data_IF_919253500183
#
_entry.id   IF_919253500183
#
_cell.length_a   1.000
_cell.length_b   1.000
_cell.length_c   1.000
_cell.angle_alpha   90.00
_cell.angle_beta   90.00
_cell.angle_gamma   90.00
#
_symmetry.space_group_name_H-M   'P 1'
#
loop_
_entity.id
_entity.type
_entity.pdbx_description
1 polymer ?
#
# COMPACT_ATOMS: atom_id res chain seq x y z
N UNK A 1 43.85 -29.57 31.28
CA UNK A 1 42.28 -29.36 31.63
C UNK A 1 42.35 -29.58 32.94
N UNK A 2 41.71 -28.63 33.82
CA UNK A 2 41.26 -28.60 34.99
C UNK A 2 39.59 -29.53 34.44
N UNK A 3 39.01 -30.11 35.68
CA UNK A 3 37.83 -30.64 35.35
C UNK A 3 36.49 -29.66 35.43
N UNK A 4 36.77 -28.30 36.00
CA UNK A 4 35.94 -27.47 36.15
C UNK A 4 35.81 -27.31 34.51
N UNK A 5 37.01 -27.00 33.78
CA UNK A 5 36.96 -26.27 32.71
C UNK A 5 35.60 -26.64 31.93
N UNK A 6 36.08 -28.10 32.50
CA UNK A 6 35.44 -29.22 31.20
C UNK A 6 33.66 -29.31 31.65
N UNK A 7 33.89 -28.57 32.70
CA UNK A 7 32.09 -28.85 33.09
C UNK A 7 31.56 -27.49 32.66
N UNK A 8 32.46 -26.26 33.02
CA UNK A 8 32.28 -25.15 32.42
C UNK A 8 31.49 -25.11 30.72
N UNK A 9 32.74 -25.74 30.09
CA UNK A 9 32.47 -26.01 28.53
C UNK A 9 31.38 -27.14 28.15
N UNK A 10 30.75 -27.77 29.17
CA UNK A 10 29.50 -28.75 29.00
C UNK A 10 28.26 -27.99 28.98
N UNK A 11 28.50 -27.00 29.95
CA UNK A 11 27.34 -26.34 30.36
C UNK A 11 27.09 -25.04 29.24
N UNK A 12 28.38 -24.48 28.95
CA UNK A 12 27.98 -23.42 27.83
C UNK A 12 27.92 -24.09 26.41
N UNK A 13 28.38 -25.40 26.35
CA UNK A 13 27.65 -26.03 25.28
C UNK A 13 26.03 -26.79 24.87
N UNK A 14 25.61 -26.87 26.53
CA UNK A 14 23.94 -27.27 26.35
C UNK A 14 23.50 -26.15 26.23
N UNK A 15 23.86 -25.02 26.33
CA UNK A 15 23.49 -23.16 26.64
C UNK A 15 23.15 -23.11 25.06
N UNK A 16 24.28 -23.39 24.38
CA UNK A 16 24.49 -23.52 22.73
C UNK A 16 23.34 -24.23 21.93
N UNK A 17 22.93 -25.00 22.57
CA UNK A 17 21.74 -26.04 22.36
C UNK A 17 20.50 -26.10 22.29
N UNK A 18 20.05 -24.96 23.50
CA UNK A 18 19.28 -24.58 23.53
C UNK A 18 18.95 -23.09 22.77
N UNK A 19 20.21 -22.13 22.68
CA UNK A 19 20.08 -21.22 21.61
C UNK A 19 19.67 -21.60 20.30
N UNK A 20 20.31 -22.58 19.75
CA UNK A 20 20.18 -23.22 18.64
C UNK A 20 18.65 -23.53 18.38
N UNK A 21 18.33 -24.26 19.00
CA UNK A 21 16.51 -24.53 19.17
C UNK A 21 15.67 -23.08 19.38
N UNK A 22 15.68 -22.51 20.04
CA UNK A 22 15.43 -21.01 19.85
C UNK A 22 15.19 -20.19 18.45
N UNK A 23 16.53 -20.82 18.00
CA UNK A 23 17.16 -19.80 16.86
C UNK A 23 16.59 -20.53 15.57
N UNK A 24 16.33 -22.00 15.46
CA UNK A 24 15.84 -22.65 14.52
C UNK A 24 14.12 -22.35 14.98
N UNK A 25 13.66 -22.22 15.90
CA UNK A 25 12.54 -22.03 15.83
C UNK A 25 11.86 -20.15 15.50
N UNK A 26 13.03 -19.75 15.78
CA UNK A 26 12.68 -17.80 15.35
C UNK A 26 12.99 -17.72 13.83
N UNK A 27 13.70 -18.28 13.43
CA UNK A 27 14.19 -18.95 11.52
C UNK A 27 12.83 -19.10 11.14
N UNK A 28 12.34 -20.18 11.08
CA UNK A 28 10.96 -20.79 10.96
C UNK A 28 10.24 -19.95 11.01
N UNK A 29 9.89 -18.90 12.04
CA UNK A 29 8.29 -18.65 12.01
C UNK A 29 8.89 -17.55 10.83
N UNK A 30 9.74 -16.88 10.79
CA UNK A 30 10.06 -15.90 9.60
C UNK A 30 10.68 -16.48 8.21
N UNK A 31 10.84 -17.84 8.05
CA UNK A 31 10.74 -18.46 6.69
C UNK A 31 9.74 -18.79 5.96
N UNK A 32 8.79 -17.79 5.16
CA UNK A 32 7.45 -18.34 4.15
C UNK A 32 8.05 -19.83 3.61
N UNK A 33 7.25 -20.73 4.61
CA UNK A 33 6.68 -22.26 3.90
C UNK A 33 6.37 -21.69 2.28
N UNK A 34 7.33 -21.92 1.67
CA UNK A 34 6.82 -22.18 0.02
C UNK A 34 7.15 -23.83 -0.54
N UNK A 35 5.63 -23.88 -1.83
CA UNK A 35 5.69 -25.17 -1.99
C UNK A 35 6.96 -25.71 -3.38
N UNK A 36 7.80 -24.59 -3.28
CA UNK A 36 8.73 -24.86 -4.09
C UNK A 36 9.98 -24.48 -4.14
N UNK A 37 11.45 -25.19 -4.58
CA UNK A 37 12.48 -25.08 -4.24
C UNK A 37 13.02 -23.53 -4.31
N UNK A 38 13.66 -22.85 -3.97
CA UNK A 38 13.57 -21.68 -4.35
C UNK A 38 14.92 -21.33 -3.61
N UNK A 39 15.96 -20.36 -4.57
CA UNK A 39 17.44 -20.46 -4.37
C UNK A 39 17.92 -19.69 -2.93
N UNK A 40 17.00 -18.31 -3.10
CA UNK A 40 16.92 -17.55 -2.35
C UNK A 40 16.87 -18.13 -0.39
N UNK A 41 15.72 -19.04 -0.17
CA UNK A 41 15.85 -19.84 0.96
C UNK A 41 17.08 -20.48 1.26
N UNK A 42 17.58 -21.29 -0.05
CA UNK A 42 18.63 -21.83 0.39
C UNK A 42 19.79 -21.28 0.62
N UNK A 43 19.88 -20.02 0.11
CA UNK A 43 20.98 -19.45 0.63
C UNK A 43 20.36 -18.57 1.87
N UNK A 44 19.43 -18.51 2.13
CA UNK A 44 19.54 -18.03 3.86
C UNK A 44 19.74 -19.02 5.07
N UNK A 45 18.92 -20.48 4.28
CA UNK A 45 19.61 -21.59 4.99
C UNK A 45 21.18 -21.77 5.52
N UNK A 46 21.39 -21.69 4.16
CA UNK A 46 23.31 -21.49 4.16
C UNK A 46 23.45 -20.56 5.21
N UNK A 47 23.29 -19.49 5.20
CA UNK A 47 23.88 -18.20 5.70
C UNK A 47 23.80 -17.94 7.45
N UNK A 48 22.47 -18.70 7.79
CA UNK A 48 21.65 -19.38 9.32
C UNK A 48 22.62 -20.39 9.63
N UNK A 49 23.32 -21.28 8.78
CA UNK A 49 23.51 -22.50 9.41
C UNK A 49 25.65 -21.68 9.62
N UNK A 50 25.90 -21.16 8.59
CA UNK A 50 27.21 -20.73 8.65
C UNK A 50 27.61 -19.65 9.97
N UNK A 51 25.95 -18.69 10.28
CA UNK A 51 26.15 -18.36 11.21
C UNK A 51 26.07 -18.48 12.96
N UNK A 52 25.16 -19.36 12.82
CA UNK A 52 25.02 -20.13 14.02
C UNK A 52 26.24 -21.12 14.32
N UNK A 53 26.78 -21.80 12.98
CA UNK A 53 28.41 -22.55 13.40
C UNK A 53 29.14 -21.89 13.72
N UNK A 54 29.35 -20.41 13.88
CA UNK A 54 30.31 -19.36 13.77
C UNK A 54 29.90 -19.17 15.51
N UNK A 55 29.00 -18.80 16.28
CA UNK A 55 28.66 -18.29 17.34
C UNK A 55 28.45 -19.80 18.13
N UNK A 56 28.67 -20.92 17.84
CA UNK A 56 28.64 -22.27 18.88
C UNK A 56 30.17 -22.35 18.59
N UNK A 57 30.93 -21.97 17.95
CA UNK A 57 32.50 -22.25 17.53
C UNK A 57 33.05 -21.18 18.37
N UNK A 58 32.93 -19.72 18.58
CA UNK A 58 33.17 -18.74 19.24
C UNK A 58 32.71 -19.04 20.62
N UNK A 59 31.74 -19.52 21.16
CA UNK A 59 31.45 -20.32 22.50
C UNK A 59 32.45 -21.20 22.75
N UNK A 60 32.75 -22.30 22.11
CA UNK A 60 33.74 -23.32 22.19
C UNK A 60 35.41 -22.56 21.75
N UNK A 61 35.29 -21.42 21.41
CA UNK A 61 37.07 -21.31 21.51
C UNK A 61 37.04 -20.45 22.72
N UNK A 62 36.01 -19.61 23.31
CA UNK A 62 36.00 -19.02 24.95
C UNK A 62 35.85 -19.94 25.75
N UNK A 63 35.86 -20.72 25.56
CA UNK A 63 35.37 -21.49 26.73
C UNK A 63 36.67 -22.91 27.04
N UNK A 64 36.82 -23.25 25.76
CA UNK A 64 37.68 -24.84 25.78
C UNK A 64 38.82 -24.82 24.42
N UNK A 65 39.35 -22.72 24.25
CA UNK A 65 40.11 -22.40 22.83
C UNK A 65 40.05 -23.62 21.86
N UNK A 66 38.55 -23.99 21.49
CA UNK A 66 38.01 -24.65 19.91
C UNK A 66 38.51 -25.31 20.23
N UNK A 67 38.91 -26.55 21.38
CA UNK A 67 39.03 -27.87 20.98
C UNK A 67 37.78 -28.60 20.60
N UNK A 68 37.63 -29.55 19.53
CA UNK A 68 36.52 -29.79 19.45
C UNK A 68 36.48 -31.33 19.97
N UNK A 69 35.28 -32.01 20.91
CA UNK A 69 35.42 -33.36 21.33
C UNK A 69 34.22 -33.49 21.04
N UNK A 70 34.12 -35.24 21.44
CA UNK A 70 32.55 -35.87 21.20
C UNK A 70 31.78 -35.28 22.31
N UNK A 71 32.00 -35.07 23.57
CA UNK A 71 31.34 -34.78 24.27
C UNK A 71 30.53 -33.22 24.11
N UNK A 72 31.14 -31.96 23.30
CA UNK A 72 30.88 -31.03 22.93
C UNK A 72 29.92 -30.88 22.23
N UNK A 73 29.57 -32.12 21.10
CA UNK A 73 28.32 -32.60 20.26
C UNK A 73 26.78 -32.84 21.57
N UNK A 74 27.20 -33.81 22.26
CA UNK A 74 26.52 -34.30 23.18
C UNK A 74 25.99 -33.52 24.18
N UNK A 75 26.96 -32.38 24.29
CA UNK A 75 26.17 -31.27 25.08
C UNK A 75 25.11 -30.68 24.84
N UNK A 76 25.66 -29.84 23.20
CA UNK A 76 24.77 -29.30 22.37
C UNK A 76 23.38 -30.08 22.25
N UNK A 77 23.61 -31.60 21.87
CA UNK A 77 22.39 -32.30 21.72
C UNK A 77 21.43 -32.29 22.81
N UNK A 78 22.31 -32.27 24.20
CA UNK A 78 21.20 -32.56 25.34
C UNK A 78 20.23 -31.09 25.04
N UNK A 79 21.65 -30.18 25.08
CA UNK A 79 20.63 -28.56 25.32
C UNK A 79 19.37 -28.67 24.33
N UNK A 80 19.71 -28.64 23.06
CA UNK A 80 18.54 -28.54 21.71
C UNK A 80 17.32 -30.01 22.30
N UNK A 81 17.37 -30.96 23.31
CA UNK A 81 16.63 -32.24 23.70
C UNK A 81 15.72 -31.75 24.71
N UNK A 82 16.49 -30.65 25.83
CA UNK A 82 16.02 -30.02 26.61
C UNK A 82 14.94 -28.74 26.35
N UNK A 83 16.13 -27.91 25.27
CA UNK A 83 14.37 -27.02 24.58
C UNK A 83 13.62 -27.78 24.16
N UNK A 84 13.58 -28.64 23.64
CA UNK A 84 12.57 -29.57 22.12
C UNK A 84 11.37 -29.77 22.95
N UNK A 85 12.16 -30.45 24.23
CA UNK A 85 10.98 -30.37 25.63
C UNK A 85 10.03 -29.89 26.38
N UNK A 86 11.47 -29.28 27.00
CA UNK A 86 10.72 -28.34 28.11
C UNK A 86 10.43 -26.71 27.90
N UNK A 87 11.19 -25.84 27.10
CA UNK A 87 10.76 -24.47 26.75
C UNK A 87 10.47 -24.41 25.35
N UNK A 88 10.45 -25.10 24.24
CA UNK A 88 9.82 -25.08 22.83
C UNK A 88 8.24 -24.52 23.01
N UNK A 89 7.05 -25.33 23.79
CA UNK A 89 6.03 -24.50 23.89
C UNK A 89 6.14 -23.00 24.48
N UNK A 90 6.41 -22.32 25.39
CA UNK A 90 6.77 -21.34 26.19
C UNK A 90 7.35 -20.37 25.38
N UNK A 91 8.33 -20.70 24.52
CA UNK A 91 9.09 -19.89 23.96
C UNK A 91 8.31 -19.50 22.49
N UNK A 92 7.81 -20.42 21.83
CA UNK A 92 6.71 -20.08 20.68
C UNK A 92 5.62 -19.12 20.97
N UNK A 93 4.91 -19.51 22.41
CA UNK A 93 3.90 -18.67 22.55
C UNK A 93 4.77 -17.03 23.17
N UNK A 94 5.74 -16.97 23.43
CA UNK A 94 6.28 -15.99 24.37
C UNK A 94 6.51 -15.01 22.73
N UNK A 95 7.17 -15.77 21.85
CA UNK A 95 7.67 -15.32 20.59
C UNK A 95 6.46 -14.67 19.42
N UNK A 96 5.63 -15.34 19.59
CA UNK A 96 4.08 -14.95 19.79
C UNK A 96 3.31 -13.72 19.91
N UNK A 97 3.40 -13.62 21.32
CA UNK A 97 2.92 -12.11 21.69
C UNK A 97 3.71 -11.35 21.38
N UNK A 98 5.09 -11.56 21.22
CA UNK A 98 6.05 -10.40 20.67
C UNK A 98 5.33 -9.78 19.81
N UNK A 99 5.65 -10.92 18.62
CA UNK A 99 5.30 -10.27 17.18
C UNK A 99 4.01 -9.71 17.28
N UNK A 100 2.53 -10.29 18.10
CA UNK A 100 1.39 -9.70 17.90
C UNK A 100 1.55 -8.02 18.60
N UNK A 101 2.38 -8.53 19.70
CA UNK A 101 2.59 -6.35 20.83
C UNK A 101 3.01 -5.59 19.28
N UNK A 102 4.28 -6.12 19.05
CA UNK A 102 4.84 -5.47 17.72
C UNK A 102 4.49 -4.99 16.54
N UNK A 103 3.22 -5.80 15.79
CA UNK A 103 1.96 -5.71 15.04
C UNK A 103 1.11 -4.76 15.61
N UNK A 104 0.70 -4.63 16.68
CA UNK A 104 -0.33 -3.91 17.76
C UNK A 104 0.21 -2.48 17.29
N UNK A 105 1.42 -2.32 18.32
CA UNK A 105 2.40 -0.86 18.37
C UNK A 105 2.36 -0.27 16.87
N UNK A 106 2.36 -0.69 15.89
CA UNK A 106 2.77 -0.35 14.37
C UNK A 106 1.65 0.24 13.99
N UNK A 107 0.48 -0.69 14.41
CA UNK A 107 -0.81 -0.23 14.12
C UNK A 107 -1.45 0.95 14.81
N UNK A 108 -1.00 0.79 15.79
CA UNK A 108 -1.54 2.10 17.00
C UNK A 108 -0.42 3.27 16.39
N UNK A 109 0.72 3.62 15.90
CA UNK A 109 1.52 4.43 15.07
C UNK A 109 0.72 5.15 13.77
N UNK A 110 0.81 3.95 12.95
CA UNK A 110 -0.15 4.27 11.67
C UNK A 110 -1.50 4.94 11.93
N UNK A 111 -2.20 4.29 12.57
CA UNK A 111 -3.37 4.84 13.27
C UNK A 111 -3.41 6.64 13.81
N UNK A 112 -2.05 6.47 14.88
CA UNK A 112 -2.41 7.83 14.93
C UNK A 112 -1.69 8.80 13.98
N UNK A 113 -0.89 8.71 13.06
CA UNK A 113 -0.17 9.52 12.14
C UNK A 113 -1.24 9.74 10.96
N UNK A 114 -2.60 8.88 10.87
CA UNK A 114 -3.60 8.91 9.77
C UNK A 114 -4.34 9.96 10.88
N UNK A 115 -4.84 9.87 11.47
CA UNK A 115 -5.65 10.96 12.29
C UNK A 115 -5.40 12.17 12.46
N UNK A 116 -4.11 12.49 13.06
CA UNK A 116 -3.40 13.40 13.52
C UNK A 116 -2.77 13.95 12.06
N UNK A 117 -2.67 13.27 11.31
CA UNK A 117 -1.45 14.25 10.13
C UNK A 117 -2.44 14.48 8.25
N UNK A 118 -3.42 12.95 8.55
CA UNK A 118 -3.74 12.70 7.06
C UNK A 118 -5.15 13.42 7.04
N UNK A 119 -5.90 13.09 8.11
CA UNK A 119 -7.63 13.01 7.89
C UNK A 119 -7.79 14.95 7.84
N UNK A 120 -6.86 15.81 8.81
CA UNK A 120 -6.65 17.40 8.68
C UNK A 120 -6.59 18.16 7.87
N UNK A 121 -5.28 17.47 6.92
CA UNK A 121 -4.78 17.78 5.80
C UNK A 121 -5.75 17.10 4.30
N UNK A 122 -6.77 16.05 4.97
CA UNK A 122 -7.67 15.86 3.86
C UNK A 122 -8.93 17.11 4.01
N UNK A 123 -9.37 17.08 4.82
CA UNK A 123 -10.20 18.08 5.05
C UNK A 123 -10.03 19.76 4.63
N UNK A 124 -8.36 20.05 5.24
CA UNK A 124 -8.49 21.47 4.81
C UNK A 124 -8.26 21.41 3.22
N UNK A 125 -7.91 20.48 2.60
CA UNK A 125 -7.93 20.20 1.26
C UNK A 125 -9.54 20.80 0.17
N UNK A 126 -9.89 19.69 1.32
CA UNK A 126 -11.22 19.77 0.53
C UNK A 126 -12.16 21.42 1.25
N UNK A 127 -11.66 21.68 1.83
CA UNK A 127 -12.21 23.35 2.38
C UNK A 127 -11.77 24.59 1.56
N UNK A 128 -10.30 24.08 0.75
CA UNK A 128 -9.75 25.01 0.45
C UNK A 128 -10.66 24.58 -0.98
N UNK A 129 -10.88 23.45 -1.86
CA UNK A 129 -11.33 23.48 -2.88
C UNK A 129 -13.16 23.66 -3.17
N UNK A 130 -13.70 23.71 -1.77
CA UNK A 130 -14.84 23.77 -2.04
C UNK A 130 -14.91 25.19 -1.62
N UNK A 131 -13.96 26.72 -0.99
CA UNK A 131 -13.92 27.99 -1.40
C UNK A 131 -13.65 28.47 -2.75
N UNK A 132 -12.90 28.02 -3.20
CA UNK A 132 -12.26 27.72 -5.18
C UNK A 132 -13.30 28.26 -6.19
N UNK A 133 -14.35 26.85 -5.41
CA UNK A 133 -15.78 26.71 -6.34
C UNK A 133 -16.73 27.41 -5.94
N UNK A 134 -16.97 27.85 -5.07
CA UNK A 134 -17.47 29.15 -4.70
C UNK A 134 -17.54 30.54 -5.34
N UNK A 135 -16.04 30.63 -5.77
CA UNK A 135 -15.61 31.49 -5.96
C UNK A 135 -15.87 31.56 -7.91
N UNK A 136 -15.24 30.55 -8.57
CA UNK A 136 -15.61 30.50 -9.68
C UNK A 136 -17.00 30.40 -9.97
N UNK A 137 -18.09 29.89 -8.98
CA UNK A 137 -19.50 30.21 -9.19
C UNK A 137 -19.63 31.34 -8.98
N UNK A 138 -19.08 31.99 -8.20
CA UNK A 138 -19.59 33.46 -8.48
C UNK A 138 -19.30 34.25 -9.55
N UNK A 139 -17.86 34.32 -10.19
CA UNK A 139 -17.73 35.08 -11.00
C UNK A 139 -18.39 34.21 -12.68
N UNK A 140 -18.73 33.17 -12.59
CA UNK A 140 -19.69 32.66 -13.45
C UNK A 140 -21.12 33.32 -13.70
N UNK A 141 -21.64 33.31 -11.81
CA UNK A 141 -23.06 33.47 -12.12
C UNK A 141 -22.69 35.36 -12.68
N UNK A 142 -22.05 36.27 -12.24
CA UNK A 142 -21.92 37.51 -12.70
C UNK A 142 -21.42 37.70 -13.96
N UNK A 143 -20.92 37.02 -14.64
CA UNK A 143 -20.45 36.87 -15.88
C UNK A 143 -21.70 36.87 -16.86
N UNK A 144 -22.69 35.53 -16.48
CA UNK A 144 -23.94 35.53 -17.31
C UNK A 144 -24.92 36.13 -16.93
N UNK A 145 -24.66 36.99 -15.56
CA UNK A 145 -25.84 38.26 -14.84
C UNK A 145 -25.59 38.99 -15.77
N UNK A 146 -24.45 39.49 -16.51
CA UNK A 146 -23.94 40.58 -17.04
C UNK A 146 -24.56 40.36 -18.64
N UNK A 147 -24.12 39.02 -19.57
CA UNK A 147 -24.14 38.70 -20.61
C UNK A 147 -25.42 38.46 -20.68
N UNK A 148 -26.91 38.34 -19.89
CA UNK A 148 -28.48 37.92 -19.81
C UNK A 148 -28.80 39.62 -19.66
N UNK A 149 -28.12 40.63 -18.79
CA UNK A 149 -28.74 41.58 -18.79
C UNK A 149 -28.59 42.63 -20.44
N UNK A 150 -27.31 42.25 -21.01
CA UNK A 150 -27.19 42.81 -22.48
C UNK A 150 -28.09 42.07 -23.40
N UNK A 151 -28.13 40.71 -23.41
CA UNK A 151 -29.05 39.80 -24.45
C UNK A 151 -30.11 40.43 -24.57
N UNK A 152 -31.08 40.47 -22.83
CA UNK A 152 -32.68 40.66 -23.16
C UNK A 152 -32.87 41.99 -23.92
N UNK A 153 -32.17 43.03 -23.45
CA UNK A 153 -32.59 44.07 -24.14
C UNK A 153 -32.16 44.30 -25.77
N UNK A 154 -30.78 43.62 -25.98
CA UNK A 154 -30.34 43.20 -27.45
C UNK A 154 -31.72 42.24 -28.61
N UNK A 155 -32.26 41.20 -27.79
CA UNK A 155 -33.45 40.43 -28.55
C UNK A 155 -34.25 41.55 -28.65
N UNK A 156 -35.03 42.45 -27.60
CA UNK A 156 -36.07 42.91 -28.06
C UNK A 156 -35.79 44.14 -29.28
N UNK A 157 -34.81 44.42 -28.66
CA UNK A 157 -34.07 45.37 -30.64
C UNK A 157 -34.27 44.89 -31.20
N UNK A 158 -33.85 43.55 -31.67
CA UNK A 158 -33.80 42.69 -32.87
C UNK A 158 -35.49 42.39 -33.45
N UNK A 159 -35.98 42.09 -32.13
CA UNK A 159 -37.58 42.10 -32.43
C UNK A 159 -38.02 43.06 -32.73
N UNK A 160 -37.95 44.17 -31.95
CA UNK A 160 -38.62 45.56 -31.94
C UNK A 160 -38.30 45.55 -34.00
N UNK A 161 -36.54 45.80 -34.06
CA UNK A 161 -36.11 45.81 -35.87
C UNK A 161 -37.23 44.43 -36.80
N UNK A 162 -37.28 43.70 -36.96
CA UNK A 162 -38.24 42.53 -37.08
C UNK A 162 -39.31 43.02 -37.48
N UNK A 163 -39.90 43.77 -36.36
CA UNK A 163 -41.43 44.15 -36.22
C UNK A 163 -41.67 45.51 -37.24
N UNK A 164 -40.31 46.42 -37.16
CA UNK A 164 -40.66 47.72 -37.82
C UNK A 164 -40.42 47.51 -39.99
N UNK A 165 -39.43 46.42 -40.18
CA UNK A 165 -38.77 46.44 -41.37
C UNK A 165 -39.72 45.44 -42.23
N UNK A 166 -40.82 45.04 -41.35
CA UNK A 166 -41.68 43.95 -42.29
C UNK A 166 -41.27 42.98 -43.05
N UNK A 167 -39.90 42.29 -41.90
CA UNK A 167 -39.19 41.32 -43.05
C UNK A 167 -40.33 39.59 -42.88
N UNK A 168 -41.59 39.75 -42.50
CA UNK A 168 -43.14 39.29 -43.17
C UNK A 168 -43.20 39.11 -44.59
N UNK A 169 -42.73 40.19 -45.32
CA UNK A 169 -42.99 40.39 -46.66
C UNK A 169 -41.52 39.78 -47.65
N UNK A 170 -40.45 39.43 -46.79
CA UNK A 170 -39.38 38.61 -47.31
C UNK A 170 -39.35 37.64 -46.94
N UNK A 171 -39.70 36.79 -45.61
CA UNK A 171 -40.75 35.38 -45.52
C UNK A 171 -41.31 35.05 -46.56
N UNK A 172 -42.63 36.27 -46.70
CA UNK A 172 -43.19 35.82 -47.90
C UNK A 172 -42.58 35.08 -49.14
N UNK A 173 -41.60 35.77 -49.32
CA UNK A 173 -41.39 35.82 -51.00
C UNK A 173 -39.79 35.17 -50.90
N UNK A 174 -39.13 34.30 -49.61
CA UNK A 174 -38.44 33.17 -49.42
C UNK A 174 -39.13 31.47 -49.78
N UNK A 175 -40.32 32.02 -49.13
CA UNK A 175 -41.30 30.74 -48.52
C UNK A 175 -41.12 29.64 -50.03
N UNK A 176 -41.69 30.33 -51.06
CA UNK A 176 -41.80 29.30 -52.12
C UNK A 176 -40.23 29.19 -52.62
N UNK A 177 -39.12 29.20 -52.92
CA UNK A 177 -38.15 29.37 -52.86
C UNK A 177 -37.28 28.15 -51.75
N UNK A 178 -37.71 27.93 -50.31
CA UNK A 178 -37.39 27.08 -49.18
C UNK A 178 -38.44 26.03 -49.48
N UNK A 179 -39.58 26.00 -50.07
CA UNK A 179 -39.90 24.81 -50.51
C UNK A 179 -39.56 23.96 -51.61
N UNK A 180 -39.33 24.95 -53.01
CA UNK A 180 -38.73 24.28 -53.90
C UNK A 180 -37.11 23.64 -53.69
N UNK A 181 -36.40 24.58 -52.89
CA UNK A 181 -35.22 23.90 -52.89
C UNK A 181 -35.62 22.63 -51.42
N UNK A 182 -36.52 22.66 -50.67
CA UNK A 182 -36.82 21.20 -50.13
C UNK A 182 -37.39 20.08 -50.32
N UNK A 183 -38.38 20.02 -51.79
CA UNK A 183 -38.80 19.51 -52.83
C UNK A 183 -37.87 18.61 -53.72
N UNK A 184 -36.82 19.77 -53.92
CA UNK A 184 -35.41 19.20 -54.79
C UNK A 184 -34.81 18.38 -53.87
N UNK A 185 -34.45 18.54 -52.72
CA UNK A 185 -33.51 17.72 -51.82
C UNK A 185 -34.59 16.15 -51.89
N UNK A 186 -35.79 16.31 -51.55
CA UNK A 186 -36.72 15.24 -51.32
C UNK A 186 -37.03 14.22 -52.42
N UNK A 187 -36.55 14.78 -53.92
CA UNK A 187 -36.54 14.60 -55.56
C UNK A 187 -35.23 13.82 -55.12
N UNK A 188 -34.03 14.52 -54.94
CA UNK A 188 -32.55 13.93 -54.72
C UNK A 188 -32.70 12.41 -53.81
N UNK A 189 -33.39 12.91 -52.80
CA UNK A 189 -33.30 11.59 -51.62
C UNK A 189 -34.48 10.43 -52.35
N UNK A 190 -35.33 10.59 -52.68
CA UNK A 190 -36.15 9.24 -53.67
C UNK A 190 -35.63 8.58 -54.74
N UNK A 191 -34.53 9.28 -55.45
CA UNK A 191 -33.89 8.98 -56.35
C UNK A 191 -32.29 8.37 -56.12
N UNK A 192 -32.42 7.91 -54.76
CA UNK A 192 -31.04 7.43 -54.21
C UNK A 192 -31.59 5.73 -53.32
N UNK A 193 -32.86 5.07 -53.65
CA UNK A 193 -33.30 3.92 -53.14
C UNK A 193 -33.63 3.66 -54.21
#
# INVERSE_FOLDING_TARGET
MSLTIQFYTMLSMAAMGIWLGAAIDTYGRFLRKRRSFHWLTACKDLLFWLIQGLIVFYVLLVSNHGEVRLYVFLAILCGYACYMALLQTTYKRVLEQIIRLSVGFYRVIKNLFNVLLIVPIKYLLKLLYSLGMMVVTAILAIFLFLARMIWRPLKWMLLFVFRITRLERLWEKLSPFYLKIKEYVQAMRKKKE
#
